data_IF_729667917334
#
_entry.id   IF_729667917334
#
_cell.length_a   1.000
_cell.length_b   1.000
_cell.length_c   1.000
_cell.angle_alpha   90.00
_cell.angle_beta   90.00
_cell.angle_gamma   90.00
#
_symmetry.space_group_name_H-M   'P 1'
#
loop_
_entity.id
_entity.type
_entity.pdbx_description
1 polymer ?
#
# COMPACT_ATOMS: atom_id res chain seq x y z
N UNK A 1 27.51 -0.88 3.54
CA UNK A 1 26.42 -0.08 2.88
C UNK A 1 25.22 -0.71 2.86
N UNK A 2 24.32 -0.43 3.39
CA UNK A 2 23.06 -1.03 3.44
C UNK A 2 22.20 -0.27 2.31
N UNK A 3 21.04 -1.00 1.54
CA UNK A 3 20.82 -0.10 0.41
C UNK A 3 19.43 -0.96 0.25
N UNK A 4 18.60 0.27 0.11
CA UNK A 4 17.41 0.38 -0.04
C UNK A 4 16.28 -0.10 0.72
N UNK A 5 16.56 0.06 2.02
CA UNK A 5 15.62 -0.09 3.03
C UNK A 5 14.61 0.96 3.60
N UNK A 6 13.75 0.76 3.93
CA UNK A 6 12.89 1.91 5.11
C UNK A 6 13.57 2.23 6.29
N UNK A 7 13.67 3.40 6.58
CA UNK A 7 14.88 3.56 7.55
C UNK A 7 14.28 3.95 9.02
N UNK A 8 12.96 5.02 8.85
CA UNK A 8 12.47 5.79 9.31
C UNK A 8 10.86 6.07 8.75
N UNK A 9 9.81 6.39 9.65
CA UNK A 9 8.74 6.72 9.71
C UNK A 9 8.18 7.49 10.20
N UNK A 10 7.45 8.67 10.04
CA UNK A 10 6.76 10.01 10.19
C UNK A 10 5.18 9.69 10.40
N UNK A 11 4.64 9.73 11.71
CA UNK A 11 3.30 9.66 11.95
C UNK A 11 2.10 10.75 12.22
N UNK A 12 3.55 12.27 11.75
CA UNK A 12 2.67 13.26 12.44
C UNK A 12 1.39 13.30 11.77
N UNK A 13 1.11 13.13 10.70
CA UNK A 13 -0.29 13.42 9.64
C UNK A 13 -1.17 12.61 9.57
N UNK A 14 -1.37 11.75 10.65
CA UNK A 14 -2.50 10.02 10.41
C UNK A 14 -3.60 10.75 11.54
N UNK A 15 -3.35 11.55 12.48
CA UNK A 15 -4.38 11.80 13.94
C UNK A 15 -4.95 13.79 12.80
N UNK A 16 -4.17 13.79 11.91
CA UNK A 16 -5.70 15.26 11.23
C UNK A 16 -6.54 15.39 10.89
N UNK A 17 -7.24 15.54 11.46
CA UNK A 17 -8.95 15.91 11.16
C UNK A 17 -8.92 16.98 10.37
N UNK A 18 -8.52 16.60 8.87
CA UNK A 18 -8.86 17.65 7.49
C UNK A 18 -9.98 16.92 7.01
N UNK A 19 -11.05 17.56 6.60
CA UNK A 19 -12.20 17.32 6.33
C UNK A 19 -11.87 17.06 4.54
N UNK A 20 -11.00 17.91 4.55
CA UNK A 20 -10.63 17.91 2.48
C UNK A 20 -8.95 16.48 1.94
N UNK A 21 -8.59 16.27 2.98
CA UNK A 21 -7.37 15.25 3.24
C UNK A 21 -7.38 13.94 3.93
N UNK A 22 -7.15 12.55 3.91
CA UNK A 22 -7.17 11.34 4.27
C UNK A 22 -5.45 11.49 5.22
N UNK A 23 -5.71 10.93 6.08
CA UNK A 23 -4.54 10.70 7.04
C UNK A 23 -3.34 9.68 6.15
N UNK A 24 -2.38 10.26 6.43
CA UNK A 24 -0.85 9.38 5.50
C UNK A 24 -0.26 9.45 6.64
N UNK A 25 1.07 8.96 6.34
CA UNK A 25 2.10 8.44 7.25
C UNK A 25 3.34 8.82 6.53
N UNK A 26 4.81 9.10 6.80
CA UNK A 26 5.98 9.03 5.56
C UNK A 26 6.80 8.21 5.52
N UNK A 27 7.42 8.00 4.66
CA UNK A 27 8.48 6.48 4.93
C UNK A 27 9.59 7.08 4.38
N UNK A 28 10.93 7.43 4.77
CA UNK A 28 12.01 7.65 4.54
C UNK A 28 12.81 6.17 4.49
N UNK A 29 13.26 6.54 2.91
CA UNK A 29 14.18 5.02 2.22
C UNK A 29 15.86 5.98 2.18
N UNK A 30 16.77 5.41 2.80
CA UNK A 30 18.38 5.60 2.95
C UNK A 30 18.57 5.19 1.26
N UNK A 31 18.08 4.35 0.25
CA UNK A 31 18.48 4.78 -1.04
C UNK A 31 17.52 4.31 -1.80
N UNK A 32 16.91 5.08 -2.73
CA UNK A 32 16.14 4.78 -4.03
C UNK A 32 16.53 4.81 -5.50
N UNK A 33 17.92 4.89 -5.69
CA UNK A 33 18.49 4.91 -7.08
C UNK A 33 18.42 3.16 -7.24
N UNK A 34 19.05 2.87 -8.69
CA UNK A 34 19.40 1.81 -9.38
C UNK A 34 20.52 1.12 -8.72
N UNK A 35 20.61 0.12 -8.68
CA UNK A 35 21.53 -0.59 -8.58
C UNK A 35 22.49 -0.44 -9.35
N UNK A 36 24.03 -1.14 -8.73
CA UNK A 36 25.35 -0.63 -9.81
C UNK A 36 25.34 -1.69 -11.26
N UNK A 37 24.34 -3.03 -11.03
CA UNK A 37 24.34 -3.70 -11.64
C UNK A 37 23.44 -2.91 -12.81
N UNK A 38 22.50 -2.46 -12.31
CA UNK A 38 21.44 -1.37 -13.39
C UNK A 38 21.86 -0.27 -13.81
N UNK A 39 22.75 0.10 -13.17
CA UNK A 39 23.18 1.85 -13.98
C UNK A 39 24.37 1.12 -14.77
N UNK A 40 25.03 -0.15 -14.26
CA UNK A 40 26.21 -0.65 -15.68
C UNK A 40 25.52 -1.70 -16.99
N UNK A 41 24.24 -1.81 -17.10
CA UNK A 41 23.58 -2.43 -17.66
C UNK A 41 23.01 -1.63 -18.87
N UNK A 42 22.16 -0.54 -17.72
CA UNK A 42 21.25 0.75 -18.41
C UNK A 42 22.03 1.45 -19.03
N UNK A 43 23.16 2.16 -19.16
CA UNK A 43 23.96 3.43 -19.45
C UNK A 43 24.94 2.72 -20.84
N UNK A 44 25.33 3.61 -21.39
CA UNK A 44 26.39 3.48 -22.65
C UNK A 44 27.78 3.46 -22.14
N UNK A 45 28.02 3.70 -20.49
CA UNK A 45 29.40 4.27 -20.27
C UNK A 45 29.95 2.64 -19.52
N UNK A 46 31.43 2.91 -19.76
CA UNK A 46 32.43 1.61 -19.53
C UNK A 46 33.76 2.09 -19.15
N UNK A 47 34.53 0.92 -18.11
CA UNK A 47 35.92 1.37 -17.77
C UNK A 47 35.65 2.82 -16.58
N UNK A 48 36.50 3.54 -16.72
CA UNK A 48 36.30 4.55 -15.57
C UNK A 48 35.26 5.41 -15.27
N UNK A 49 34.72 5.81 -16.35
CA UNK A 49 33.55 6.86 -16.82
C UNK A 49 32.48 6.18 -15.89
N UNK A 50 31.96 4.99 -15.87
CA UNK A 50 31.83 4.00 -15.60
C UNK A 50 31.49 3.89 -13.80
N UNK A 51 32.83 3.95 -13.10
CA UNK A 51 33.26 4.01 -12.24
C UNK A 51 33.01 4.80 -11.13
N UNK A 52 33.39 6.26 -11.98
CA UNK A 52 33.17 7.24 -11.25
C UNK A 52 31.46 7.84 -11.24
N UNK A 53 30.55 7.58 -11.99
CA UNK A 53 29.18 7.12 -12.15
C UNK A 53 28.68 6.66 -10.91
N UNK A 54 28.90 5.30 -10.90
CA UNK A 54 28.89 4.22 -9.63
C UNK A 54 29.19 4.99 -8.40
N UNK A 55 30.43 5.74 -8.46
CA UNK A 55 30.88 6.35 -6.96
C UNK A 55 29.90 7.45 -6.50
N UNK A 56 29.57 8.36 -7.46
CA UNK A 56 29.05 9.45 -7.60
C UNK A 56 27.32 9.57 -7.73
N UNK A 57 26.74 8.43 -8.11
CA UNK A 57 25.15 8.06 -7.40
C UNK A 57 25.20 6.90 -6.77
N UNK A 58 25.61 6.04 -6.73
CA UNK A 58 25.34 4.53 -5.82
C UNK A 58 25.53 5.02 -4.33
N UNK A 59 24.15 4.86 -3.51
CA UNK A 59 23.80 5.52 -1.74
C UNK A 59 24.27 6.92 -1.61
N UNK A 60 23.57 8.45 -2.57
CA UNK A 60 23.47 9.18 -2.54
C UNK A 60 22.24 9.75 -2.81
N UNK A 61 21.27 8.59 -3.55
CA UNK A 61 19.83 8.89 -3.73
C UNK A 61 19.14 8.10 -2.38
N UNK A 62 18.17 9.34 -2.02
CA UNK A 62 17.28 9.06 -1.23
C UNK A 62 15.99 9.28 -1.17
N UNK A 63 15.05 8.20 -0.82
CA UNK A 63 13.73 9.28 -1.07
C UNK A 63 12.66 9.25 -0.02
N UNK A 64 11.57 9.82 -0.24
CA UNK A 64 10.57 10.07 1.31
C UNK A 64 9.64 9.19 0.18
N UNK A 65 8.77 8.73 0.36
CA UNK A 65 7.26 7.96 0.27
C UNK A 65 6.29 8.75 0.89
N UNK A 66 5.16 8.38 0.79
CA UNK A 66 3.69 8.30 1.25
C UNK A 66 2.94 7.16 1.22
N UNK A 67 2.35 6.54 2.42
CA UNK A 67 1.19 5.92 2.50
C UNK A 67 0.21 6.63 2.94
N UNK A 68 -1.18 6.52 1.92
CA UNK A 68 -2.57 7.66 2.43
C UNK A 68 -3.40 6.47 2.35
N UNK A 69 -4.13 6.68 3.23
CA UNK A 69 -5.50 6.15 3.43
C UNK A 69 -6.74 6.21 2.11
N UNK A 70 -6.97 4.87 2.17
CA UNK A 70 -8.17 4.85 0.74
C UNK A 70 -8.92 4.15 1.82
N UNK A 71 -10.28 5.46 2.15
CA UNK A 71 -11.24 4.68 2.25
C UNK A 71 -12.19 3.88 0.70
N UNK A 72 -12.93 2.84 1.90
CA UNK A 72 -14.00 1.51 0.57
C UNK A 72 -14.67 2.79 0.12
N UNK A 73 -14.66 2.14 -1.73
CA UNK A 73 -15.69 2.45 -2.62
C UNK A 73 -16.17 1.32 -3.08
N UNK A 74 -17.56 1.85 -3.51
CA UNK A 74 -18.69 0.84 -4.54
C UNK A 74 -17.96 0.82 -5.65
N UNK A 75 -17.34 1.40 -6.11
CA UNK A 75 -16.64 1.03 -7.55
C UNK A 75 -15.08 0.37 -7.44
N UNK A 76 -14.75 -0.05 -6.44
CA UNK A 76 -13.54 -0.63 -5.96
C UNK A 76 -13.81 -1.62 -5.45
N UNK A 77 -13.59 -2.89 -6.07
CA UNK A 77 -14.37 -4.12 -5.91
C UNK A 77 -13.66 -5.59 -6.59
N UNK A 78 -13.46 -6.37 -6.23
CA UNK A 78 -13.42 -7.87 -6.64
C UNK A 78 -14.63 -8.62 -7.69
N UNK A 79 -14.92 -8.39 -9.03
CA UNK A 79 -16.02 -9.33 -9.55
C UNK A 79 -15.81 -10.72 -9.65
N UNK A 80 -16.51 -11.58 -10.80
CA UNK A 80 -15.97 -12.14 -11.56
C UNK A 80 -16.38 -11.70 -13.04
N UNK A 81 -15.22 -12.59 -13.56
CA UNK A 81 -15.22 -11.86 -15.26
C UNK A 81 -16.15 -13.03 -15.48
N UNK A 82 -17.12 -12.71 -17.27
CA UNK A 82 -18.10 -13.84 -17.00
C UNK A 82 -17.80 -13.87 -18.50
N UNK A 83 -16.66 -13.68 -19.19
CA UNK A 83 -16.12 -14.04 -20.44
C UNK A 83 -14.80 -15.49 -20.46
N UNK A 84 -14.04 -14.96 -19.22
CA UNK A 84 -12.99 -15.68 -18.95
C UNK A 84 -13.15 -16.71 -18.00
N UNK A 85 -12.62 -17.71 -18.34
CA UNK A 85 -12.35 -19.03 -16.81
C UNK A 85 -10.67 -19.34 -17.02
N UNK A 86 -10.60 -20.09 -15.77
CA UNK A 86 -9.02 -20.73 -15.59
C UNK A 86 -9.25 -22.24 -16.47
N UNK A 87 -8.38 -22.25 -15.92
CA UNK A 87 -8.08 -24.21 -16.49
C UNK A 87 -9.11 -24.96 -16.38
N UNK A 88 -9.84 -24.78 -14.96
CA UNK A 88 -10.66 -25.63 -14.60
C UNK A 88 -12.06 -24.81 -15.01
N UNK A 89 -12.20 -24.58 -15.38
CA UNK A 89 -13.61 -23.62 -15.67
C UNK A 89 -14.24 -22.49 -14.86
N UNK A 90 -13.75 -22.21 -13.92
CA UNK A 90 -14.16 -21.40 -12.99
C UNK A 90 -13.72 -19.93 -13.69
N UNK A 91 -14.48 -18.80 -13.46
CA UNK A 91 -14.26 -17.30 -13.60
C UNK A 91 -13.37 -17.04 -13.12
N UNK A 92 -12.52 -16.05 -14.06
CA UNK A 92 -11.35 -15.59 -13.37
C UNK A 92 -11.65 -13.97 -12.58
N UNK A 93 -10.61 -13.44 -11.67
CA UNK A 93 -11.77 -12.45 -10.53
C UNK A 93 -11.53 -11.58 -11.89
N UNK A 94 -12.31 -10.27 -12.01
CA UNK A 94 -11.91 -8.81 -12.51
C UNK A 94 -11.99 -7.85 -11.47
N UNK A 95 -10.54 -7.54 -11.15
CA UNK A 95 -10.60 -6.71 -10.06
C UNK A 95 -10.58 -4.52 -10.77
N UNK A 96 -11.25 -4.22 -9.67
CA UNK A 96 -11.77 -3.08 -10.19
C UNK A 96 -11.56 -2.33 -9.50
N UNK A 97 -10.27 -1.28 -9.56
CA UNK A 97 -9.46 0.12 -8.71
C UNK A 97 -9.54 1.44 -9.06
N UNK A 98 -10.12 2.29 -8.22
CA UNK A 98 -10.70 3.58 -8.52
C UNK A 98 -9.70 4.01 -7.43
N UNK A 99 -9.08 5.37 -7.23
CA UNK A 99 -8.70 6.61 -6.35
C UNK A 99 -8.91 7.23 -6.18
N UNK A 100 -10.14 7.74 -4.66
CA UNK A 100 -10.80 8.78 -4.58
C UNK A 100 -10.17 9.61 -4.56
N UNK A 101 -10.89 10.71 -4.83
CA UNK A 101 -10.65 12.28 -4.66
C UNK A 101 -10.29 13.21 -3.43
N UNK A 102 -10.28 12.18 -2.44
CA UNK A 102 -9.56 12.79 -1.26
C UNK A 102 -8.02 12.05 -0.66
N UNK A 103 -8.23 11.00 -1.36
CA UNK A 103 -6.86 10.39 -1.79
C UNK A 103 -5.94 11.29 -2.65
N UNK A 104 -6.69 10.98 -4.21
CA UNK A 104 -5.48 12.19 -4.98
C UNK A 104 -4.92 13.56 -3.84
N UNK A 105 -5.57 14.37 -3.32
CA UNK A 105 -5.87 15.31 -2.67
C UNK A 105 -4.43 15.30 -1.69
N UNK A 106 -4.71 14.05 -1.21
CA UNK A 106 -3.90 13.52 -0.03
C UNK A 106 -2.61 13.56 -0.33
N UNK A 107 -2.60 12.86 -1.53
CA UNK A 107 -1.06 12.67 -2.25
C UNK A 107 -0.75 13.95 -2.66
N UNK A 108 -0.90 14.76 -3.50
CA UNK A 108 -0.84 16.29 -3.34
C UNK A 108 0.05 17.03 -2.38
N UNK A 109 -0.66 17.31 -1.19
CA UNK A 109 -0.36 17.57 -0.22
C UNK A 109 0.56 16.46 0.23
N UNK A 110 1.18 15.78 0.18
CA UNK A 110 2.08 14.60 0.79
C UNK A 110 3.13 14.93 0.11
N UNK A 111 3.18 15.27 -1.75
CA UNK A 111 4.12 15.85 -2.49
C UNK A 111 4.83 17.15 -2.10
N UNK A 112 4.17 17.87 -1.35
CA UNK A 112 4.13 19.48 -0.81
C UNK A 112 5.22 19.08 0.33
N UNK A 113 4.82 18.57 1.15
CA UNK A 113 5.73 18.29 2.53
C UNK A 113 7.04 17.29 2.06
N UNK A 114 7.05 16.57 1.29
CA UNK A 114 8.33 15.50 0.48
C UNK A 114 9.04 16.86 0.30
N UNK A 115 8.87 17.49 -0.99
CA UNK A 115 9.16 18.10 -1.44
C UNK A 115 10.08 19.36 -0.34
N UNK A 116 9.25 20.01 0.35
CA UNK A 116 9.89 21.17 0.89
C UNK A 116 10.80 20.08 2.19
N UNK A 117 10.77 18.62 2.61
CA UNK A 117 11.59 17.86 3.37
C UNK A 117 13.09 17.98 2.53
N UNK A 118 12.92 17.42 1.26
CA UNK A 118 13.84 17.15 0.57
C UNK A 118 14.90 18.91 0.05
N UNK A 119 13.84 19.63 0.07
CA UNK A 119 14.96 21.44 -0.32
C UNK A 119 15.76 21.51 1.12
N UNK A 120 14.84 21.84 2.12
CA UNK A 120 15.71 21.97 3.59
C UNK A 120 16.81 21.12 3.71
N UNK A 121 16.45 20.18 3.40
CA UNK A 121 18.37 19.09 3.33
C UNK A 121 18.99 19.39 2.05
N UNK A 122 18.84 19.88 1.34
CA UNK A 122 20.13 20.38 0.26
C UNK A 122 19.82 19.51 -0.82
N UNK A 123 19.20 18.84 -1.03
CA UNK A 123 18.85 17.26 -2.16
C UNK A 123 18.10 18.40 -3.53
N UNK A 124 18.91 17.77 -4.39
CA UNK A 124 18.46 17.83 -5.87
C UNK A 124 17.36 16.81 -5.94
N UNK A 125 15.79 17.03 -6.51
CA UNK A 125 14.75 16.16 -6.10
C UNK A 125 14.75 15.68 -8.24
N UNK A 126 15.42 14.69 -8.00
CA UNK A 126 15.63 14.56 -9.59
C UNK A 126 14.03 13.26 -10.07
N UNK A 127 13.29 13.16 -9.20
CA UNK A 127 12.06 12.61 -9.84
C UNK A 127 10.47 12.42 -8.56
N UNK A 128 9.54 12.83 -9.17
CA UNK A 128 8.12 12.60 -7.66
C UNK A 128 7.27 11.87 -8.94
N UNK A 129 6.47 11.95 -7.60
CA UNK A 129 5.15 10.38 -8.37
C UNK A 129 4.02 11.48 -7.94
N UNK A 130 3.28 11.50 -9.48
CA UNK A 130 2.07 12.55 -9.42
C UNK A 130 0.85 11.54 -8.92
N UNK A 131 -0.39 12.36 -8.66
CA UNK A 131 -1.63 10.97 -8.22
C UNK A 131 -2.06 10.60 -9.48
N UNK A 132 -1.85 10.59 -10.66
CA UNK A 132 -2.41 9.57 -12.06
C UNK A 132 -0.78 8.66 -12.00
N UNK A 133 0.32 8.91 -11.29
CA UNK A 133 1.37 7.76 -11.75
C UNK A 133 0.88 7.00 -10.00
N UNK A 134 0.51 7.27 -9.02
CA UNK A 134 -0.08 6.49 -7.89
C UNK A 134 -0.25 5.08 -8.05
N UNK A 135 0.84 4.21 -7.53
CA UNK A 135 -0.01 2.44 -7.31
C UNK A 135 -0.12 1.87 -6.31
N UNK A 136 -0.54 0.99 -5.69
CA UNK A 136 -0.99 0.23 -5.15
C UNK A 136 0.07 0.10 -3.88
N UNK A 137 0.22 0.66 -2.32
CA UNK A 137 1.16 0.14 -1.55
C UNK A 137 0.88 -1.94 -1.49
N UNK A 138 0.47 -2.12 -2.00
CA UNK A 138 0.28 -3.75 -2.00
C UNK A 138 -0.46 -4.28 -0.34
N UNK A 139 -1.04 -3.46 0.16
CA UNK A 139 -1.48 -3.59 1.27
C UNK A 139 -3.29 -3.61 0.93
N UNK A 140 -3.80 -4.53 0.34
CA UNK A 140 -5.18 -4.95 -0.04
C UNK A 140 -5.61 -5.22 1.08
N UNK A 141 -6.72 -4.69 0.81
CA UNK A 141 -7.63 -5.08 2.10
C UNK A 141 -9.24 -4.62 1.79
N UNK A 142 -10.16 -5.18 2.53
CA UNK A 142 -11.77 -5.24 2.42
C UNK A 142 -12.83 -6.14 1.45
N UNK A 143 -12.39 -6.85 1.00
CA UNK A 143 -12.67 -7.46 -0.13
C UNK A 143 -13.77 -8.22 0.50
N UNK A 144 -13.60 -8.94 1.72
CA UNK A 144 -14.84 -9.13 2.68
C UNK A 144 -15.05 -9.04 4.31
N UNK A 145 -15.44 -7.65 3.96
CA UNK A 145 -15.56 -6.64 4.70
C UNK A 145 -16.28 -7.30 5.76
N UNK A 146 -15.89 -7.14 7.01
CA UNK A 146 -16.61 -7.61 8.50
C UNK A 146 -17.46 -6.22 8.88
N UNK A 147 -18.46 -6.97 9.55
CA UNK A 147 -19.63 -6.00 10.04
C UNK A 147 -20.56 -6.75 10.59
N UNK A 148 -21.57 -6.17 11.33
CA UNK A 148 -22.81 -6.95 12.10
C UNK A 148 -23.97 -7.32 10.96
N UNK A 149 -24.39 -6.31 10.10
CA UNK A 149 -25.50 -6.49 9.05
C UNK A 149 -24.73 -7.20 7.96
N UNK A 150 -25.45 -7.86 7.49
CA UNK A 150 -25.21 -9.02 6.47
C UNK A 150 -25.34 -8.73 5.08
N UNK A 151 -26.37 -7.13 5.02
CA UNK A 151 -26.57 -6.55 3.83
C UNK A 151 -25.05 -5.78 2.97
N UNK A 152 -24.54 -5.50 4.51
CA UNK A 152 -23.61 -4.47 4.41
C UNK A 152 -22.25 -5.16 4.13
N UNK A 153 -22.05 -6.22 4.82
CA UNK A 153 -20.77 -6.86 5.11
C UNK A 153 -20.47 -8.42 4.94
N UNK A 154 -19.25 -8.96 4.80
CA UNK A 154 -19.31 -10.65 4.25
C UNK A 154 -19.15 -11.76 5.59
N UNK A 155 -18.60 -10.87 6.51
CA UNK A 155 -18.37 -11.32 7.97
C UNK A 155 -18.64 -11.31 8.93
N UNK A 156 -19.21 -11.75 9.76
CA UNK A 156 -19.71 -11.22 11.03
C UNK A 156 -18.20 -10.66 12.15
N UNK A 157 -18.56 -10.16 13.58
CA UNK A 157 -17.08 -9.79 13.84
C UNK A 157 -16.17 -10.79 14.45
N UNK A 158 -16.60 -12.22 14.57
CA UNK A 158 -15.65 -13.18 14.60
C UNK A 158 -14.82 -13.54 13.31
N UNK A 159 -14.80 -13.15 11.98
CA UNK A 159 -14.88 -13.34 10.71
C UNK A 159 -15.38 -14.40 10.47
N UNK A 160 -16.65 -14.69 10.93
CA UNK A 160 -17.29 -15.84 10.24
C UNK A 160 -18.21 -15.23 9.00
N UNK A 161 -18.12 -15.78 8.08
CA UNK A 161 -18.87 -15.35 6.81
C UNK A 161 -20.73 -15.70 7.25
N UNK A 162 -21.62 -14.56 6.83
CA UNK A 162 -22.59 -14.73 7.22
C UNK A 162 -23.66 -15.86 6.13
N UNK A 163 -23.08 -16.04 5.39
CA UNK A 163 -24.10 -17.04 4.43
C UNK A 163 -23.66 -18.72 4.67
N UNK A 164 -22.31 -18.69 5.32
CA UNK A 164 -22.12 -20.15 5.56
C UNK A 164 -21.51 -20.35 6.54
N UNK A 165 -22.22 -21.48 7.80
CA UNK A 165 -22.21 -21.46 9.28
C UNK A 165 -20.61 -21.88 9.62
N UNK A 166 -19.81 -22.86 8.65
CA UNK A 166 -18.42 -23.26 8.91
C UNK A 166 -17.73 -22.80 8.35
N UNK A 167 -17.59 -21.41 7.94
CA UNK A 167 -16.68 -20.75 7.06
C UNK A 167 -15.75 -19.38 7.57
N UNK A 168 -15.31 -19.38 8.16
CA UNK A 168 -14.33 -17.42 8.20
C UNK A 168 -13.37 -17.52 7.15
N UNK A 169 -13.03 -16.34 7.16
CA UNK A 169 -11.82 -15.42 6.50
C UNK A 169 -10.60 -15.32 7.42
N UNK A 170 -9.38 -15.53 7.07
CA UNK A 170 -8.63 -14.75 7.68
C UNK A 170 -7.67 -13.93 7.14
N UNK A 171 -7.39 -12.39 7.27
CA UNK A 171 -6.34 -11.63 6.46
C UNK A 171 -7.19 -10.43 6.48
N UNK A 172 -6.36 -9.59 5.51
CA UNK A 172 -6.62 -8.01 5.05
C UNK A 172 -8.04 -7.91 4.66
N UNK A 173 -8.67 -9.03 4.12
CA UNK A 173 -9.69 -8.73 3.59
C UNK A 173 -11.08 -8.32 4.09
N UNK A 174 -10.85 -8.69 5.53
CA UNK A 174 -11.74 -8.61 6.33
C UNK A 174 -11.87 -7.35 6.99
N UNK A 175 -10.95 -6.27 6.65
CA UNK A 175 -10.73 -4.99 6.97
C UNK A 175 -12.09 -4.25 6.46
N UNK A 176 -12.64 -3.48 7.95
CA UNK A 176 -14.08 -2.69 7.35
C UNK A 176 -13.47 -1.24 6.79
N UNK A 177 -12.60 -0.57 7.31
CA UNK A 177 -11.07 0.80 6.93
C UNK A 177 -9.71 0.40 7.33
N UNK A 178 -8.95 0.64 6.27
CA UNK A 178 -7.09 -0.22 6.33
C UNK A 178 -6.32 0.98 7.16
N UNK A 179 -6.98 2.68 6.78
CA UNK A 179 -5.78 3.71 7.25
C UNK A 179 -4.72 3.63 6.28
N UNK A 180 -3.71 4.17 7.09
CA UNK A 180 -2.47 4.68 6.55
C UNK A 180 -1.38 4.00 7.12
N UNK A 181 -1.46 2.96 7.66
CA UNK A 181 -0.12 2.25 7.83
C UNK A 181 -0.22 0.63 7.52
N UNK A 182 1.17 -0.01 7.67
CA UNK A 182 1.25 -1.50 7.16
C UNK A 182 0.58 -2.74 8.30
N UNK A 183 -0.72 -3.19 7.37
CA UNK A 183 -1.60 -4.21 8.28
C UNK A 183 -1.16 -5.18 9.25
N UNK A 184 -0.25 -5.58 9.05
CA UNK A 184 0.73 -6.96 9.08
C UNK A 184 -0.05 -7.53 10.31
N UNK A 185 0.20 -6.54 11.07
CA UNK A 185 0.23 -6.64 13.25
C UNK A 185 -1.25 -6.71 13.91
N UNK A 186 -2.12 -5.92 12.75
CA UNK A 186 -3.34 -5.79 12.90
C UNK A 186 -4.14 -7.49 12.29
N UNK A 187 -3.81 -7.91 10.99
CA UNK A 187 -3.78 -9.12 10.13
C UNK A 187 -3.98 -10.36 11.05
N UNK A 188 -2.01 -10.50 11.94
CA UNK A 188 -1.64 -11.49 12.82
C UNK A 188 -2.89 -11.41 13.93
N UNK A 189 -3.45 -10.07 14.59
CA UNK A 189 -4.08 -9.70 15.85
C UNK A 189 -5.15 -10.49 15.65
N UNK A 190 -6.19 -10.26 14.42
CA UNK A 190 -7.32 -10.92 14.12
C UNK A 190 -7.10 -11.93 13.99
N UNK A 191 -6.39 -12.98 12.78
CA UNK A 191 -5.92 -14.03 12.80
C UNK A 191 -6.47 -15.09 14.69
N UNK A 192 -5.64 -14.65 15.33
CA UNK A 192 -5.65 -15.15 16.46
C UNK A 192 -7.10 -15.43 17.59
N UNK A 193 -7.79 -14.04 16.86
CA UNK A 193 -9.34 -13.81 17.36
C UNK A 193 -9.72 -14.92 16.47
N UNK A 194 -9.95 -14.57 15.46
CA UNK A 194 -10.95 -15.73 14.63
C UNK A 194 -10.11 -17.37 14.78
N UNK A 195 -8.97 -18.26 15.24
CA UNK A 195 -8.48 -18.96 15.24
C UNK A 195 -9.42 -19.02 16.81
N UNK A 196 -9.57 -18.71 17.87
CA UNK A 196 -10.63 -18.20 19.13
C UNK A 196 -12.25 -18.72 18.72
N UNK A 197 -12.30 -18.08 17.78
CA UNK A 197 -13.68 -18.13 17.45
C UNK A 197 -14.11 -19.33 16.52
N UNK A 198 -13.33 -19.92 16.25
CA UNK A 198 -13.16 -21.41 15.50
C UNK A 198 -12.67 -22.47 16.77
N UNK A 199 -12.49 -22.55 17.80
CA UNK A 199 -11.90 -23.03 18.55
C UNK A 199 -13.66 -23.64 19.06
N UNK A 200 -14.48 -22.19 19.63
CA UNK A 200 -15.31 -22.01 20.71
C UNK A 200 -16.52 -23.17 19.57
N UNK A 201 -16.18 -23.13 17.86
CA UNK A 201 -17.58 -23.67 17.49
C UNK A 201 -17.51 -24.98 17.25
N UNK A 202 -16.09 -25.30 17.58
CA UNK A 202 -16.09 -27.20 17.24
C UNK A 202 -16.65 -27.66 18.72
#
# INVERSE_FOLDING_TARGET
>A
NHVGFLTSESHQFYDEADPDTAPFKLEFFNYAGPSPVEMALSGDEWGDSLLDSLRSAYGNQVAVGALVEQLPREDSYVGLDPDQTDSHGNPVPDVHWTVGDRALATIERANEIQRAILETLGAEITWTVGPEDTGPAYHHMGTTRMGTDPAESVVDPSCRTHDIENCWVAGSSVFPTGGAVNPTLTIAALALRTADAVEAAL
#
